data_IF_161802947795
#
_entry.id   IF_161802947795
#
_cell.length_a   1.000
_cell.length_b   1.000
_cell.length_c   1.000
_cell.angle_alpha   90.00
_cell.angle_beta   90.00
_cell.angle_gamma   90.00
#
_symmetry.space_group_name_H-M   'P 1'
#
loop_
_entity.id
_entity.type
_entity.pdbx_description
1 polymer ?
#
# COMPACT_ATOMS: atom_id res chain seq x y z
N UNK A 1 55.49 -50.75 17.66
CA UNK A 1 54.23 -50.26 18.45
C UNK A 1 54.18 -50.23 19.84
N UNK A 2 54.64 -50.72 20.49
CA UNK A 2 53.98 -50.79 21.96
C UNK A 2 54.68 -49.41 22.61
N UNK A 3 55.87 -48.32 22.63
CA UNK A 3 56.01 -47.56 22.81
C UNK A 3 54.69 -45.93 22.49
N UNK A 4 54.05 -46.50 21.47
CA UNK A 4 52.77 -44.81 21.25
C UNK A 4 52.09 -45.29 22.07
N UNK A 5 51.48 -46.03 22.17
CA UNK A 5 50.38 -46.84 22.76
C UNK A 5 50.39 -46.47 24.57
N UNK A 6 51.75 -46.40 24.96
CA UNK A 6 51.62 -45.87 26.33
C UNK A 6 51.65 -44.46 26.82
N UNK A 7 52.50 -43.49 25.70
CA UNK A 7 52.32 -42.41 26.28
C UNK A 7 50.66 -41.41 25.39
N UNK A 8 50.18 -42.14 24.96
CA UNK A 8 48.25 -41.70 24.38
C UNK A 8 47.74 -41.85 25.67
N UNK A 9 47.83 -43.20 26.59
CA UNK A 9 47.26 -42.99 27.60
C UNK A 9 47.08 -42.76 28.75
N UNK A 10 48.98 -42.44 28.91
CA UNK A 10 49.38 -41.49 30.33
C UNK A 10 48.77 -39.88 29.73
N UNK A 11 49.11 -38.96 28.43
CA UNK A 11 48.43 -38.19 28.36
C UNK A 11 47.08 -37.68 28.41
N UNK A 12 46.19 -39.36 28.38
CA UNK A 12 44.58 -38.82 28.38
C UNK A 12 44.42 -38.87 29.45
N UNK A 13 45.41 -39.74 30.67
CA UNK A 13 45.18 -39.85 32.30
C UNK A 13 45.31 -38.54 32.84
N UNK A 14 46.56 -38.05 32.15
CA UNK A 14 46.86 -36.72 32.87
C UNK A 14 45.62 -35.65 32.73
N UNK A 15 45.15 -36.16 31.51
CA UNK A 15 44.19 -34.87 31.33
C UNK A 15 42.97 -35.24 31.67
N UNK A 16 42.17 -36.24 32.22
CA UNK A 16 41.48 -36.41 32.79
C UNK A 16 41.63 -35.74 34.10
N UNK A 17 42.78 -35.75 35.02
CA UNK A 17 43.07 -35.88 36.12
C UNK A 17 43.30 -34.22 36.28
N UNK A 18 43.44 -33.49 35.40
CA UNK A 18 43.79 -32.02 35.12
C UNK A 18 42.01 -31.36 35.43
N UNK A 19 41.04 -31.87 34.62
CA UNK A 19 40.26 -31.90 34.27
C UNK A 19 39.12 -32.25 36.04
N UNK A 20 39.29 -33.61 36.16
CA UNK A 20 38.95 -33.69 37.48
C UNK A 20 38.94 -32.49 39.02
N UNK A 21 40.59 -31.92 38.49
CA UNK A 21 41.22 -31.30 39.56
C UNK A 21 40.38 -29.89 39.24
N UNK A 22 40.01 -29.65 38.16
CA UNK A 22 39.42 -27.86 38.07
C UNK A 22 38.25 -28.27 38.55
N UNK A 23 36.94 -29.53 37.82
CA UNK A 23 35.87 -29.82 38.77
C UNK A 23 35.73 -29.40 40.23
N UNK A 24 37.02 -30.23 40.98
CA UNK A 24 36.89 -30.39 42.51
C UNK A 24 37.27 -29.00 43.03
N UNK A 25 38.11 -28.30 42.42
CA UNK A 25 38.44 -26.84 42.73
C UNK A 25 37.41 -25.66 42.43
N UNK A 26 36.67 -25.96 42.05
CA UNK A 26 35.40 -25.19 41.46
C UNK A 26 34.15 -25.27 41.77
N UNK A 27 33.80 -26.76 42.18
CA UNK A 27 32.86 -27.70 42.43
C UNK A 27 31.91 -26.68 43.12
N UNK A 28 32.03 -25.67 43.69
CA UNK A 28 30.76 -24.70 44.59
C UNK A 28 29.99 -23.99 43.12
N UNK A 29 31.21 -23.20 42.41
CA UNK A 29 30.53 -22.76 41.35
C UNK A 29 29.37 -23.26 40.23
N UNK A 30 29.89 -24.48 39.97
CA UNK A 30 29.49 -25.47 39.25
C UNK A 30 28.01 -25.92 39.65
N UNK A 31 28.11 -26.25 40.88
CA UNK A 31 27.06 -27.35 41.22
C UNK A 31 25.77 -25.43 41.81
N UNK A 32 26.53 -24.16 42.22
CA UNK A 32 25.27 -23.04 41.69
C UNK A 32 25.03 -22.65 40.36
N UNK A 33 26.13 -23.05 39.29
CA UNK A 33 25.75 -22.71 37.67
C UNK A 33 24.81 -24.24 37.15
N UNK A 34 24.89 -25.22 37.70
CA UNK A 34 23.72 -25.91 37.64
C UNK A 34 22.31 -25.59 38.39
N UNK A 35 22.63 -25.55 39.59
CA UNK A 35 21.34 -25.06 40.31
C UNK A 35 20.14 -24.06 39.55
N UNK A 36 21.42 -23.03 39.16
CA UNK A 36 20.13 -21.70 37.97
C UNK A 36 20.07 -22.34 36.84
N UNK A 37 20.49 -23.14 36.28
CA UNK A 37 20.37 -23.70 35.12
C UNK A 37 19.08 -24.08 35.60
N UNK A 38 19.24 -25.13 35.90
CA UNK A 38 17.72 -25.90 36.82
C UNK A 38 16.38 -25.16 36.73
N UNK A 39 16.79 -23.72 38.08
CA UNK A 39 15.56 -23.52 38.03
C UNK A 39 15.17 -22.18 36.76
N UNK A 40 16.15 -21.99 35.79
CA UNK A 40 15.86 -21.08 35.00
C UNK A 40 14.77 -22.20 34.03
N UNK A 41 15.34 -23.66 34.09
CA UNK A 41 14.49 -24.57 32.55
C UNK A 41 13.04 -24.69 33.66
N UNK A 42 12.92 -24.50 34.82
CA UNK A 42 11.93 -25.27 35.56
C UNK A 42 10.86 -23.67 35.82
N UNK A 43 11.71 -22.59 35.72
CA UNK A 43 10.80 -21.17 35.61
C UNK A 43 10.02 -20.79 34.25
N UNK A 44 10.79 -21.24 33.13
CA UNK A 44 10.66 -20.93 31.96
C UNK A 44 9.56 -21.80 30.83
N UNK A 45 9.69 -23.49 31.72
CA UNK A 45 9.04 -24.50 31.26
C UNK A 45 8.07 -24.94 31.69
N UNK A 46 7.30 -24.37 33.13
CA UNK A 46 6.33 -25.22 33.53
C UNK A 46 5.31 -23.58 33.77
N UNK A 47 5.66 -22.93 33.35
CA UNK A 47 4.36 -21.21 33.91
C UNK A 47 3.95 -20.57 32.68
N UNK A 48 3.21 -21.22 31.60
CA UNK A 48 2.46 -20.28 30.81
C UNK A 48 2.12 -19.45 31.14
N UNK A 49 2.37 -18.37 32.38
CA UNK A 49 1.57 -16.70 32.35
C UNK A 49 3.39 -16.23 31.99
N UNK A 50 4.35 -16.99 32.55
CA UNK A 50 5.96 -16.45 32.57
C UNK A 50 6.01 -16.55 31.41
N UNK A 51 5.74 -17.54 30.06
CA UNK A 51 6.14 -17.10 28.60
C UNK A 51 5.36 -16.23 27.94
N UNK A 52 3.79 -16.24 28.20
CA UNK A 52 3.25 -14.95 27.69
C UNK A 52 4.18 -13.80 27.72
N UNK A 53 3.86 -13.15 29.04
CA UNK A 53 5.07 -12.02 29.18
C UNK A 53 6.47 -11.94 28.94
N UNK A 54 7.42 -12.62 28.42
CA UNK A 54 8.29 -12.94 27.31
C UNK A 54 8.48 -12.71 26.33
N UNK A 55 7.73 -13.24 25.45
CA UNK A 55 6.96 -13.13 24.24
C UNK A 55 6.44 -12.10 24.02
N UNK A 56 5.61 -11.15 25.05
CA UNK A 56 4.95 -10.06 24.71
C UNK A 56 6.27 -9.35 24.94
N UNK A 57 7.12 -9.14 25.65
CA UNK A 57 7.78 -8.22 26.05
C UNK A 57 9.36 -8.37 24.58
N UNK A 58 9.86 -9.28 24.46
CA UNK A 58 10.31 -9.69 23.02
C UNK A 58 9.58 -9.28 21.80
N UNK A 59 8.39 -9.11 21.62
CA UNK A 59 7.63 -8.76 20.56
C UNK A 59 7.49 -7.15 20.83
N UNK A 60 7.30 -6.34 21.85
CA UNK A 60 7.86 -5.13 21.87
C UNK A 60 8.94 -4.11 21.78
N UNK A 61 9.90 -5.26 22.17
CA UNK A 61 11.23 -5.21 21.33
C UNK A 61 11.57 -4.98 20.23
N UNK A 62 11.29 -6.28 19.73
CA UNK A 62 11.47 -6.14 17.95
C UNK A 62 10.26 -5.19 17.33
N UNK A 63 9.60 -4.89 17.63
CA UNK A 63 8.70 -3.22 17.49
C UNK A 63 9.05 -2.30 17.49
N UNK A 64 10.13 -2.10 18.76
CA UNK A 64 10.77 -0.91 18.82
C UNK A 64 12.10 -0.86 18.03
N UNK A 65 12.57 -2.05 17.93
CA UNK A 65 13.51 -2.16 16.74
C UNK A 65 13.17 -1.85 15.29
N UNK A 66 11.44 -2.18 14.57
CA UNK A 66 11.34 -2.20 13.56
C UNK A 66 10.95 -0.97 13.34
N UNK A 67 10.86 0.16 14.48
CA UNK A 67 10.12 1.48 14.30
C UNK A 67 11.35 2.21 14.46
N UNK A 68 12.77 1.97 14.93
CA UNK A 68 13.93 2.94 14.85
C UNK A 68 14.32 2.47 13.76
N UNK A 69 14.44 1.49 12.98
CA UNK A 69 14.47 0.52 11.47
C UNK A 69 13.76 1.37 10.51
N UNK A 70 12.19 1.52 10.87
CA UNK A 70 11.41 2.39 9.65
C UNK A 70 11.78 3.81 9.48
N UNK A 71 12.08 4.19 11.26
CA UNK A 71 12.44 5.92 10.63
C UNK A 71 13.96 6.26 10.03
N UNK A 72 15.03 5.34 10.23
CA UNK A 72 16.21 5.49 9.67
C UNK A 72 15.96 5.18 7.95
N UNK A 73 15.42 4.66 7.68
CA UNK A 73 15.12 4.21 6.30
C UNK A 73 14.09 5.03 5.50
N UNK A 74 13.12 6.08 6.57
CA UNK A 74 12.30 6.94 6.09
C UNK A 74 13.07 8.13 5.42
N UNK A 75 14.18 8.33 6.68
CA UNK A 75 15.30 9.72 6.30
C UNK A 75 15.82 9.56 5.60
N UNK A 76 16.40 8.18 5.13
CA UNK A 76 17.58 8.19 3.48
C UNK A 76 16.61 7.99 2.44
N UNK A 77 15.38 7.85 2.78
CA UNK A 77 14.63 7.95 1.43
C UNK A 77 14.14 9.77 0.85
N UNK A 78 13.77 10.41 2.13
CA UNK A 78 13.29 11.43 2.05
C UNK A 78 13.97 12.55 1.01
N UNK A 79 14.99 12.29 1.05
CA UNK A 79 15.78 12.74 0.20
C UNK A 79 15.53 12.34 -1.35
N UNK A 80 15.22 11.08 -1.94
CA UNK A 80 15.00 10.96 -3.09
C UNK A 80 13.48 11.47 -3.32
N UNK A 81 12.87 11.26 -2.73
CA UNK A 81 11.22 11.62 -2.79
C UNK A 81 11.27 13.25 -2.93
N UNK A 82 11.99 14.01 -2.56
CA UNK A 82 12.34 15.03 -2.04
C UNK A 82 12.54 15.87 -4.00
N UNK A 83 13.46 15.59 -4.06
CA UNK A 83 14.16 15.37 -5.56
C UNK A 83 13.22 14.89 -6.55
N UNK A 84 12.37 13.56 -6.51
CA UNK A 84 11.33 13.23 -7.38
C UNK A 84 9.85 14.37 -6.94
N UNK A 85 9.37 14.49 -6.25
CA UNK A 85 8.39 15.69 -5.92
C UNK A 85 8.98 16.99 -6.55
N UNK A 86 10.22 17.45 -6.53
CA UNK A 86 10.61 18.57 -7.31
C UNK A 86 10.72 18.58 -8.82
N UNK A 87 10.98 17.26 -9.33
CA UNK A 87 10.96 17.30 -10.75
C UNK A 87 9.62 16.74 -11.36
N UNK A 88 8.66 16.41 -10.34
CA UNK A 88 7.05 16.17 -10.88
C UNK A 88 6.27 17.67 -10.78
N UNK A 89 6.75 18.58 -9.50
CA UNK A 89 6.40 19.80 -9.75
C UNK A 89 6.58 20.70 -10.62
N UNK A 90 8.27 20.54 -11.26
CA UNK A 90 8.49 21.10 -12.44
C UNK A 90 7.71 20.32 -13.86
N UNK A 91 7.93 19.74 -13.95
CA UNK A 91 7.07 18.98 -15.45
C UNK A 91 5.37 19.23 -15.34
N UNK A 92 4.97 19.55 -13.67
CA UNK A 92 3.63 20.06 -13.62
C UNK A 92 3.13 21.27 -13.94
N UNK A 93 4.37 22.37 -13.53
CA UNK A 93 4.24 23.84 -13.86
C UNK A 93 4.49 23.74 -15.37
N UNK A 94 5.34 23.16 -15.88
CA UNK A 94 5.49 23.38 -17.33
C UNK A 94 3.91 22.83 -18.12
N UNK A 95 3.92 21.62 -17.75
CA UNK A 95 2.40 21.27 -18.58
C UNK A 95 1.14 22.47 -18.24
N UNK A 96 1.16 23.02 -16.87
CA UNK A 96 0.26 23.90 -16.41
C UNK A 96 0.66 25.64 -17.38
N UNK A 97 1.55 25.57 -17.89
CA UNK A 97 2.73 26.60 -18.72
C UNK A 97 1.62 26.73 -20.22
N UNK A 98 2.14 25.63 -20.28
CA UNK A 98 1.64 24.60 -21.98
C UNK A 98 0.18 24.84 -22.05
N UNK A 99 -0.77 24.41 -21.13
CA UNK A 99 -2.18 24.50 -21.54
C UNK A 99 -2.27 25.85 -21.16
N UNK A 100 -2.43 26.71 -20.53
CA UNK A 100 -2.38 27.94 -20.63
C UNK A 100 -2.29 28.62 -21.76
N UNK A 101 -0.99 28.43 -22.52
CA UNK A 101 -0.85 29.25 -24.01
C UNK A 101 -1.77 28.11 -24.71
N UNK A 102 -1.78 27.44 -24.81
CA UNK A 102 -2.82 26.58 -25.63
C UNK A 102 -4.42 27.07 -25.55
N UNK A 103 -4.55 27.53 -23.87
CA UNK A 103 -6.06 28.14 -23.77
C UNK A 103 -6.19 29.60 -24.73
N UNK A 104 -5.22 30.40 -24.31
CA UNK A 104 -4.83 31.56 -24.74
C UNK A 104 -4.89 31.55 -26.34
N UNK A 105 -4.03 30.45 -26.82
CA UNK A 105 -4.41 30.49 -28.74
C UNK A 105 -5.83 30.50 -28.93
N UNK A 106 -6.37 29.93 -28.28
CA UNK A 106 -7.71 29.25 -28.05
C UNK A 106 -8.35 30.43 -28.04
N UNK A 107 -8.60 31.02 -27.40
CA UNK A 107 -9.46 32.04 -27.05
C UNK A 107 -9.18 33.33 -27.94
N UNK A 108 -7.94 33.72 -28.66
CA UNK A 108 -7.23 34.30 -29.41
C UNK A 108 -8.54 33.86 -30.70
N UNK A 109 -8.32 33.05 -31.02
CA UNK A 109 -8.98 32.55 -32.20
C UNK A 109 -10.24 32.22 -32.71
N UNK A 110 -10.94 32.16 -31.19
CA UNK A 110 -12.39 31.82 -31.16
C UNK A 110 -13.04 33.20 -30.47
N UNK A 111 -13.66 34.09 -31.34
CA UNK A 111 -14.03 34.98 -30.31
C UNK A 111 -15.12 35.23 -29.67
N UNK A 112 -14.93 36.00 -28.51
CA UNK A 112 -15.86 36.14 -27.04
C UNK A 112 -16.92 35.51 -27.20
N UNK A 113 -17.17 34.41 -26.67
CA UNK A 113 -18.42 33.95 -26.49
C UNK A 113 -17.77 32.79 -25.33
N UNK A 114 -17.67 33.29 -23.93
CA UNK A 114 -16.97 33.10 -23.26
C UNK A 114 -17.73 31.60 -22.14
N UNK A 115 -17.31 30.87 -22.97
CA UNK A 115 -17.55 29.37 -21.11
C UNK A 115 -16.51 29.47 -20.36
N UNK A 116 -16.96 29.76 -19.13
CA UNK A 116 -16.03 29.67 -17.98
C UNK A 116 -15.10 28.02 -17.84
N UNK A 117 -13.94 28.52 -18.13
CA UNK A 117 -12.85 26.98 -18.20
C UNK A 117 -12.74 27.14 -16.17
N UNK A 118 -13.13 27.96 -15.64
CA UNK A 118 -12.98 27.45 -14.11
C UNK A 118 -13.86 26.39 -13.44
N UNK A 119 -14.63 25.94 -13.91
CA UNK A 119 -15.67 25.05 -13.44
C UNK A 119 -15.42 23.75 -12.62
N UNK A 120 -14.49 23.17 -13.79
CA UNK A 120 -14.24 21.47 -13.83
C UNK A 120 -13.45 21.37 -12.35
N UNK A 121 -12.45 22.47 -12.03
CA UNK A 121 -11.72 21.76 -11.64
C UNK A 121 -12.15 22.55 -9.94
N UNK A 122 -13.28 23.59 -9.71
CA UNK A 122 -13.76 24.14 -8.55
C UNK A 122 -14.66 22.80 -7.50
N UNK A 123 -15.39 21.56 -8.59
CA UNK A 123 -16.03 20.97 -7.83
C UNK A 123 -14.70 19.80 -7.15
N UNK A 124 -13.70 19.51 -7.19
CA UNK A 124 -12.58 18.58 -6.24
C UNK A 124 -12.03 19.59 -5.02
N UNK A 125 -12.19 19.01 -3.71
CA UNK A 125 -11.05 19.14 -2.94
C UNK A 125 -9.79 18.12 -2.59
N UNK A 126 -8.88 18.62 -1.99
CA UNK A 126 -7.55 17.26 -1.98
C UNK A 126 -7.44 17.83 -0.38
N UNK A 127 -7.14 16.68 0.17
CA UNK A 127 -6.31 16.52 2.09
C UNK A 127 -5.44 15.67 1.47
N UNK A 128 -4.07 16.12 2.10
CA UNK A 128 -3.12 14.93 2.08
C UNK A 128 -3.11 14.21 3.40
N UNK A 129 -3.08 12.89 3.40
CA UNK A 129 -2.94 12.03 4.24
C UNK A 129 -1.49 11.10 4.52
N UNK A 130 -1.25 10.70 5.21
CA UNK A 130 0.02 9.30 5.70
C UNK A 130 -0.94 8.16 5.83
N UNK A 131 -0.15 7.46 5.19
CA UNK A 131 -0.54 6.35 5.83
C UNK A 131 0.01 5.60 6.74
N UNK A 132 -0.83 4.52 7.40
CA UNK A 132 -0.59 4.27 8.74
C UNK A 132 -0.17 3.40 8.67
N UNK A 133 -1.27 2.06 8.12
CA UNK A 133 -1.29 0.48 7.70
C UNK A 133 -1.72 0.34 6.47
N UNK A 134 -0.83 -0.93 5.54
CA UNK A 134 -1.45 -1.02 4.30
C UNK A 134 -1.58 -2.57 4.70
N UNK A 135 -2.76 -3.30 4.14
CA UNK A 135 -2.51 -4.92 3.93
C UNK A 135 -2.30 -4.85 2.46
N UNK A 136 -1.51 -5.98 1.79
CA UNK A 136 -1.30 -6.32 0.31
C UNK A 136 -1.25 -7.57 0.00
N UNK A 137 -0.92 -8.68 0.97
CA UNK A 137 -1.39 -10.02 0.91
C UNK A 137 -2.62 -10.78 1.41
N UNK A 138 -3.40 -9.66 1.71
CA UNK A 138 -4.76 -10.48 2.25
C UNK A 138 -5.90 -10.54 0.67
N UNK A 139 -6.65 -11.71 1.41
CA UNK A 139 -7.56 -11.47 0.33
C UNK A 139 -8.52 -9.83 0.03
N UNK A 140 -8.84 -9.68 1.47
CA UNK A 140 -9.32 -8.35 1.63
C UNK A 140 -8.34 -7.76 2.08
N UNK A 141 -8.18 -6.45 1.36
CA UNK A 141 -7.05 -5.62 2.06
C UNK A 141 -7.31 -3.89 2.00
N UNK A 142 -6.85 -3.43 2.69
CA UNK A 142 -7.64 -2.03 3.67
C UNK A 142 -6.25 -1.40 3.90
N UNK A 143 -6.13 -0.06 3.81
CA UNK A 143 -5.13 0.75 3.90
C UNK A 143 -5.60 1.82 5.28
N UNK A 144 -5.02 2.12 6.02
CA UNK A 144 -5.61 2.91 7.12
C UNK A 144 -4.39 4.42 6.81
N UNK A 145 -4.89 5.55 6.98
CA UNK A 145 -4.74 6.85 6.89
C UNK A 145 -4.84 7.48 8.11
N UNK A 146 -3.99 8.61 8.43
CA UNK A 146 -3.75 9.53 9.48
C UNK A 146 -4.69 10.33 9.32
N UNK A 147 -6.05 10.23 8.99
CA UNK A 147 -7.00 11.95 8.95
C UNK A 147 -8.21 11.02 8.96
N UNK A 148 -8.71 11.90 9.64
CA UNK A 148 -10.33 11.03 9.74
C UNK A 148 -11.54 12.03 9.93
N UNK A 149 -12.67 12.35 10.67
CA UNK A 149 -13.67 13.20 10.49
C UNK A 149 -13.27 14.43 11.24
N UNK A 150 -12.77 14.43 12.38
CA UNK A 150 -11.91 16.04 12.75
C UNK A 150 -11.35 16.76 11.24
N UNK A 151 -10.46 16.32 10.46
CA UNK A 151 -9.94 16.57 9.36
C UNK A 151 -10.90 16.98 8.25
N UNK A 152 -12.19 16.48 8.08
CA UNK A 152 -13.16 16.59 7.16
C UNK A 152 -13.17 15.36 6.23
N UNK A 153 -12.37 14.28 6.34
CA UNK A 153 -12.72 13.21 5.56
C UNK A 153 -14.00 12.37 6.22
N UNK A 154 -14.72 11.91 5.00
CA UNK A 154 -15.96 11.49 4.62
C UNK A 154 -15.53 9.62 3.67
N UNK A 155 -16.86 9.17 4.53
CA UNK A 155 -16.89 7.90 3.36
C UNK A 155 -17.30 8.04 2.06
N UNK A 156 -16.58 7.02 1.04
CA UNK A 156 -16.45 7.64 -0.01
C UNK A 156 -15.89 8.37 -1.48
N UNK A 157 -15.15 8.94 0.04
CA UNK A 157 -14.16 9.81 -0.87
C UNK A 157 -12.82 8.91 -1.53
N UNK A 158 -12.39 9.60 -2.73
CA UNK A 158 -11.43 8.80 -3.21
C UNK A 158 -10.20 8.62 -2.70
N UNK A 159 -9.24 7.88 -2.95
CA UNK A 159 -7.64 7.91 -2.58
C UNK A 159 -6.92 7.60 -3.48
N UNK A 160 -5.90 8.40 -3.73
CA UNK A 160 -4.70 8.28 -4.68
C UNK A 160 -3.46 8.88 -4.29
N UNK A 161 -2.64 8.06 -4.84
CA UNK A 161 -1.31 8.24 -4.61
C UNK A 161 -0.60 9.42 -5.86
N UNK A 162 0.88 9.73 -6.23
CA UNK A 162 1.23 10.01 -7.07
C UNK A 162 1.40 9.62 -8.63
N UNK A 163 0.82 8.22 -8.08
CA UNK A 163 1.29 7.58 -9.55
C UNK A 163 -0.20 7.09 -10.17
N UNK A 164 -1.20 6.89 -9.19
CA UNK A 164 -2.83 6.80 -9.67
C UNK A 164 -3.53 6.05 -8.71
N UNK A 165 -4.34 5.85 -8.71
CA UNK A 165 -6.31 5.34 -7.57
C UNK A 165 -5.16 4.24 -6.86
N UNK A 166 -5.06 4.55 -5.50
CA UNK A 166 -5.32 3.59 -4.74
C UNK A 166 -6.15 2.96 -4.10
N UNK A 167 -7.70 3.67 -3.64
CA UNK A 167 -8.31 3.04 -3.11
C UNK A 167 -9.70 4.07 -2.63
N UNK A 168 -10.57 3.76 -2.31
CA UNK A 168 -11.82 4.63 -1.28
C UNK A 168 -12.67 4.47 -0.07
N UNK A 169 -12.43 5.62 0.36
CA UNK A 169 -12.95 5.53 2.14
C UNK A 169 -13.86 4.67 2.41
N UNK A 170 -14.09 3.44 2.96
CA UNK A 170 -15.01 2.69 3.62
C UNK A 170 -15.73 3.22 5.39
N UNK A 171 -14.42 3.62 6.48
CA UNK A 171 -14.80 3.80 7.13
C UNK A 171 -13.95 4.76 7.89
N UNK A 172 -14.78 5.76 8.53
CA UNK A 172 -14.28 7.42 8.87
C UNK A 172 -14.32 7.24 10.54
N UNK A 173 -13.17 6.68 11.67
CA UNK A 173 -13.11 7.46 12.84
C UNK A 173 -13.05 9.35 12.74
N UNK A 174 -12.61 9.15 14.17
CA UNK A 174 -12.48 11.31 14.04
C UNK A 174 -11.05 11.29 14.05
N UNK A 175 -10.33 10.42 14.23
CA UNK A 175 -8.53 10.76 13.75
C UNK A 175 -7.86 9.61 12.32
N UNK A 176 -8.77 8.92 12.55
CA UNK A 176 -8.40 8.06 11.38
C UNK A 176 -9.34 7.42 10.22
N UNK A 177 -8.54 7.29 9.59
CA UNK A 177 -10.15 6.36 8.37
C UNK A 177 -9.52 5.38 7.74
N UNK A 178 -10.16 4.22 7.20
CA UNK A 178 -9.62 2.91 6.80
C UNK A 178 -10.32 3.28 5.32
N UNK A 179 -9.55 3.36 4.30
CA UNK A 179 -9.90 2.75 2.74
C UNK A 179 -9.84 1.36 2.49
N UNK A 180 -11.10 0.99 1.66
CA UNK A 180 -11.09 -0.37 0.80
C UNK A 180 -9.57 -0.38 -0.51
N UNK A 181 -8.85 -0.74 -0.11
CA UNK A 181 -7.92 -0.66 -1.36
C UNK A 181 -8.14 -1.17 -2.94
N UNK A 182 -7.61 -0.81 -3.80
CA UNK A 182 -7.92 -1.53 -5.07
C UNK A 182 -7.28 -3.23 -5.59
N UNK A 183 -6.66 -3.16 -4.56
CA UNK A 183 -6.11 -4.90 -4.20
C UNK A 183 -7.61 -4.91 -3.04
N UNK A 184 -8.80 -4.94 -3.34
CA UNK A 184 -9.55 -6.09 -2.41
C UNK A 184 -11.01 -6.41 -4.08
N UNK A 185 -11.34 -7.80 -3.80
CA UNK A 185 -12.54 -8.14 -4.91
C UNK A 185 -13.61 -7.13 -5.05
N UNK A 186 -13.77 -6.41 -3.97
CA UNK A 186 -15.13 -6.05 -3.24
C UNK A 186 -15.00 -4.79 -4.13
N UNK A 187 -14.18 -4.19 -4.02
CA UNK A 187 -13.82 -2.35 -4.94
C UNK A 187 -13.91 -2.61 -6.80
N UNK A 188 -14.96 -2.31 -6.94
CA UNK A 188 -15.47 -1.98 -7.92
C UNK A 188 -15.11 -0.72 -8.59
N UNK A 189 -14.25 -0.32 -9.64
CA UNK A 189 -13.60 1.10 -9.89
C UNK A 189 -14.37 1.12 -11.38
N UNK A 190 -14.97 2.56 -11.80
CA UNK A 190 -15.46 2.59 -13.22
C UNK A 190 -14.25 3.29 -14.00
N UNK A 191 -13.67 3.05 -14.88
CA UNK A 191 -12.60 3.07 -15.60
C UNK A 191 -12.53 2.52 -17.35
N UNK A 192 -12.02 3.78 -17.82
CA UNK A 192 -11.85 3.59 -19.23
C UNK A 192 -10.29 3.24 -19.84
N UNK A 193 -10.23 3.58 -21.11
CA UNK A 193 -8.85 3.81 -22.20
C UNK A 193 -9.00 5.17 -22.09
N UNK A 194 -7.57 5.45 -22.14
CA UNK A 194 -7.91 7.06 -22.14
C UNK A 194 -7.78 7.54 -23.78
N UNK A 195 -8.48 8.54 -24.17
CA UNK A 195 -9.05 9.11 -25.44
C UNK A 195 -10.29 8.26 -25.65
N UNK A 196 -10.91 7.04 -25.18
CA UNK A 196 -12.46 6.36 -25.49
C UNK A 196 -12.98 6.84 -24.49
N UNK A 197 -14.60 6.75 -25.20
CA UNK A 197 -15.64 6.90 -24.24
C UNK A 197 -16.16 5.80 -23.36
N UNK A 198 -15.86 4.35 -24.21
CA UNK A 198 -16.12 3.28 -23.52
C UNK A 198 -15.39 3.41 -22.19
N UNK A 199 -16.29 2.66 -20.98
CA UNK A 199 -16.17 2.22 -19.79
C UNK A 199 -16.51 0.74 -19.32
N UNK A 200 -15.20 0.21 -18.59
CA UNK A 200 -15.52 -0.93 -18.02
C UNK A 200 -15.55 -0.85 -16.22
N UNK A 201 -15.45 -2.09 -15.71
CA UNK A 201 -15.44 -2.30 -14.40
C UNK A 201 -13.58 -2.45 -14.31
N UNK A 202 -12.81 -2.00 -13.06
CA UNK A 202 -11.75 -2.54 -12.42
C UNK A 202 -12.26 -3.17 -11.58
N UNK A 203 -11.94 -4.64 -11.62
CA UNK A 203 -11.77 -5.57 -10.43
C UNK A 203 -10.34 -6.25 -9.95
N UNK A 204 -9.74 -6.67 -8.61
CA UNK A 204 -8.77 -7.04 -8.01
C UNK A 204 -9.22 -8.91 -8.21
N UNK A 205 -8.23 -9.17 -9.03
CA UNK A 205 -8.41 -10.73 -9.16
C UNK A 205 -7.68 -11.72 -7.84
N UNK A 206 -7.79 -11.19 -6.84
CA UNK A 206 -6.67 -11.56 -5.65
C UNK A 206 -5.44 -12.57 -6.12
N UNK A 207 -4.80 -12.56 -7.38
CA UNK A 207 -3.85 -13.01 -7.25
C UNK A 207 -2.26 -12.00 -7.60
N UNK A 208 -2.32 -11.19 -7.78
CA UNK A 208 -0.93 -10.58 -7.99
C UNK A 208 -1.42 -9.05 -7.48
N UNK A 209 -0.54 -8.25 -6.45
CA UNK A 209 -0.53 -6.81 -6.27
C UNK A 209 -0.27 -5.84 -7.29
N UNK A 210 0.57 -6.42 -8.01
CA UNK A 210 0.80 -5.59 -9.56
C UNK A 210 -0.26 -5.34 -10.35
N UNK A 211 -1.33 -6.37 -10.70
CA UNK A 211 -2.28 -6.53 -11.29
C UNK A 211 -3.64 -6.61 -11.48
N UNK A 212 -4.33 -5.89 -12.27
CA UNK A 212 -6.19 -5.80 -12.03
C UNK A 212 -6.54 -6.75 -13.17
N UNK A 213 -7.79 -6.53 -13.51
CA UNK A 213 -8.71 -6.81 -14.28
C UNK A 213 -9.51 -5.96 -14.74
N UNK A 214 -9.82 -5.30 -16.08
CA UNK A 214 -10.84 -4.78 -16.66
C UNK A 214 -11.58 -5.48 -17.05
N UNK A 215 -12.72 -5.45 -16.24
CA UNK A 215 -14.37 -6.33 -17.37
C UNK A 215 -14.83 -5.53 -18.16
N UNK A 216 -16.19 -6.04 -18.34
CA UNK A 216 -17.11 -5.46 -19.25
C UNK A 216 -16.87 -4.11 -20.60
N UNK A 217 -15.02 -4.23 -21.02
CA UNK A 217 -14.76 -3.34 -22.36
C UNK A 217 -15.60 -3.84 -23.39
N UNK A 218 -16.42 -3.19 -24.12
CA UNK A 218 -17.03 -3.73 -25.32
C UNK A 218 -15.90 -4.04 -26.45
N UNK A 219 -16.68 -4.88 -27.33
CA UNK A 219 -15.90 -5.20 -28.41
C UNK A 219 -15.31 -4.24 -29.69
N UNK A 220 -16.02 -3.54 -29.55
CA UNK A 220 -15.59 -2.12 -30.79
C UNK A 220 -14.43 -0.86 -30.26
N UNK A 221 -14.43 -1.42 -29.26
CA UNK A 221 -13.22 -0.24 -28.43
C UNK A 221 -12.17 -1.36 -28.68
N UNK A 222 -11.30 0.32 -29.50
CA UNK A 222 -9.74 0.02 -30.12
C UNK A 222 -9.17 0.03 -28.80
N UNK A 223 -7.89 -0.32 -28.82
CA UNK A 223 -7.10 -0.54 -27.94
C UNK A 223 -6.03 -1.47 -28.41
N UNK A 224 -4.55 -1.16 -27.51
CA UNK A 224 -3.41 -1.91 -27.76
C UNK A 224 -2.66 -2.29 -26.10
N UNK A 225 -2.22 -3.44 -26.04
CA UNK A 225 -1.03 -3.44 -24.80
C UNK A 225 0.13 -1.93 -24.98
N UNK A 226 -0.06 -1.44 -23.52
CA UNK A 226 0.75 -0.39 -23.72
C UNK A 226 -0.28 0.98 -23.22
N UNK A 227 -1.43 0.80 -23.95
CA UNK A 227 -2.23 1.71 -23.47
C UNK A 227 -2.81 2.58 -22.15
N UNK A 228 -2.73 3.52 -21.51
CA UNK A 228 -2.94 4.28 -20.68
C UNK A 228 -4.78 3.94 -20.21
N UNK A 229 -4.68 3.17 -19.02
CA UNK A 229 -6.41 3.19 -18.01
C UNK A 229 -6.47 3.88 -17.03
N UNK A 230 -7.24 4.63 -17.38
CA UNK A 230 -7.82 6.24 -16.37
C UNK A 230 -9.11 5.90 -15.68
N UNK A 231 -9.65 6.84 -14.90
CA UNK A 231 -11.10 6.73 -14.01
C UNK A 231 -11.72 7.32 -15.40
N UNK A 232 -13.02 7.35 -15.77
CA UNK A 232 -13.98 6.96 -16.25
C UNK A 232 -14.69 8.55 -16.09
N UNK A 233 -14.37 8.68 -14.62
CA UNK A 233 -15.59 10.04 -14.76
C UNK A 233 -17.12 10.01 -14.28
N UNK A 234 -18.05 8.51 -14.64
CA UNK A 234 -19.19 7.99 -14.13
C UNK A 234 -18.88 8.00 -12.93
N UNK A 235 -18.13 8.20 -11.71
CA UNK A 235 -18.05 8.00 -10.23
C UNK A 235 -18.52 8.98 -9.77
N UNK A 236 -18.64 9.52 -9.07
CA UNK A 236 -18.91 10.88 -7.85
C UNK A 236 -17.75 10.61 -6.83
N UNK A 237 -17.05 9.67 -7.25
CA UNK A 237 -15.78 9.33 -6.29
C UNK A 237 -14.70 9.85 -6.80
N UNK A 238 -14.60 9.83 -8.32
CA UNK A 238 -13.09 10.29 -8.90
C UNK A 238 -13.27 11.42 -10.24
N UNK A 239 -12.82 12.18 -10.19
CA UNK A 239 -12.76 12.70 -11.51
C UNK A 239 -12.27 12.11 -12.74
N UNK A 240 -12.62 12.16 -14.31
CA UNK A 240 -12.17 11.93 -15.18
C UNK A 240 -10.62 12.06 -15.07
N UNK A 241 -9.99 10.91 -15.91
CA UNK A 241 -8.77 11.16 -16.26
C UNK A 241 -7.75 10.70 -15.64
N UNK A 242 -8.16 10.58 -13.94
CA UNK A 242 -6.73 9.88 -13.01
C UNK A 242 -6.12 8.72 -13.37
N UNK A 243 -4.68 8.44 -13.59
CA UNK A 243 -4.11 7.18 -14.19
C UNK A 243 -4.74 5.93 -13.14
N UNK A 244 -4.48 4.80 -13.69
CA UNK A 244 -4.76 3.41 -12.64
C UNK A 244 -3.71 2.84 -13.27
N UNK A 245 -3.77 2.06 -14.04
CA UNK A 245 -2.46 1.30 -14.86
C UNK A 245 -2.79 1.78 -16.62
N UNK A 246 -1.85 0.43 -17.28
CA UNK A 246 -1.11 0.55 -18.02
C UNK A 246 -1.46 -1.25 -18.86
N UNK A 247 -2.60 -1.44 -19.90
CA UNK A 247 -2.96 -2.47 -20.09
C UNK A 247 -1.79 -3.56 -20.47
N UNK A 248 -1.93 -4.47 -19.96
CA UNK A 248 -0.92 -5.54 -20.01
C UNK A 248 -1.24 -6.49 -21.00
N UNK A 249 -2.09 -7.04 -21.11
CA UNK A 249 -2.60 -8.36 -21.79
C UNK A 249 -4.09 -8.35 -22.34
N UNK A 250 -4.98 -8.69 -22.90
CA UNK A 250 -6.15 -8.96 -22.95
C UNK A 250 -6.64 -10.92 -23.43
N UNK A 251 -7.64 -10.99 -22.61
CA UNK A 251 -8.85 -12.10 -23.35
C UNK A 251 -9.78 -11.81 -24.00
N UNK A 252 -9.49 -12.71 -25.17
CA UNK A 252 -11.37 -12.82 -26.29
C UNK A 252 -11.90 -14.35 -25.72
N UNK A 253 -12.94 -14.26 -24.94
CA UNK A 253 -13.66 -15.71 -24.57
C UNK A 253 -14.68 -15.46 -26.15
N UNK A 254 -14.31 -16.67 -26.83
CA UNK A 254 -15.73 -16.96 -28.48
C UNK A 254 -16.49 -16.67 -28.12
N UNK A 255 -17.71 -16.43 -26.98
CA UNK A 255 -19.36 -16.42 -27.25
C UNK A 255 -18.99 -14.98 -26.05
N UNK A 256 -18.48 -14.31 -25.66
CA UNK A 256 -18.75 -12.96 -24.79
C UNK A 256 -18.15 -11.92 -26.04
N UNK A 257 -19.19 -10.99 -25.76
CA UNK A 257 -19.38 -9.56 -26.72
C UNK A 257 -18.53 -8.17 -25.47
N UNK A 258 -17.87 -9.18 -24.64
CA UNK A 258 -16.94 -7.70 -24.07
C UNK A 258 -15.32 -8.83 -23.58
N UNK A 259 -14.30 -7.66 -23.91
CA UNK A 259 -12.91 -7.71 -23.99
C UNK A 259 -12.90 -8.61 -22.29
N UNK A 260 -11.73 -8.59 -21.64
CA UNK A 260 -11.44 -8.73 -20.42
C UNK A 260 -9.51 -8.22 -20.48
N UNK A 261 -9.75 -7.33 -19.92
CA UNK A 261 -8.05 -6.24 -19.80
C UNK A 261 -7.23 -6.80 -18.43
N UNK A 262 -6.02 -7.28 -18.73
CA UNK A 262 -5.00 -6.96 -17.95
C UNK A 262 -4.41 -5.96 -17.69
N UNK A 263 -4.69 -5.37 -16.58
CA UNK A 263 -4.05 -4.14 -16.16
C UNK A 263 -2.79 -3.83 -15.37
N UNK A 264 -2.07 -3.73 -15.51
CA UNK A 264 -0.48 -3.50 -14.60
C UNK A 264 -1.01 -2.13 -13.98
N UNK A 265 -1.16 -2.48 -12.60
CA UNK A 265 -1.42 -1.02 -11.57
C UNK A 265 -0.42 -0.04 -11.47
N UNK A 266 -0.68 1.47 -11.66
CA UNK A 266 0.34 2.39 -11.84
C UNK A 266 1.24 3.13 -10.00
N UNK A 267 0.25 2.44 -8.98
CA UNK A 267 0.71 2.74 -7.91
C UNK A 267 1.30 1.55 -7.42
N UNK A 268 2.29 2.04 -6.75
CA UNK A 268 2.88 0.75 -5.78
C UNK A 268 2.42 0.72 -4.70
N UNK A 269 1.47 -0.23 -4.47
CA UNK A 269 0.86 -0.84 -3.17
C UNK A 269 2.22 -1.41 -2.19
N UNK A 270 2.92 -1.58 -2.08
CA UNK A 270 4.06 -2.00 -1.52
C UNK A 270 4.87 -1.16 -0.52
N UNK A 271 4.83 0.60 -1.24
CA UNK A 271 5.80 1.43 -1.01
C UNK A 271 4.82 2.84 -0.53
N UNK A 272 3.33 2.45 -0.57
CA UNK A 272 2.51 3.65 0.19
C UNK A 272 2.99 4.34 1.17
N UNK A 273 3.40 5.71 0.97
CA UNK A 273 3.44 6.39 2.28
C UNK A 273 2.42 7.65 2.43
N UNK A 274 2.29 8.61 1.38
CA UNK A 274 1.44 9.46 2.31
C UNK A 274 0.46 9.16 0.25
N UNK A 275 -0.97 9.75 0.76
CA UNK A 275 -1.83 9.40 -0.40
C UNK A 275 -2.71 11.04 -0.17
N UNK A 276 -3.75 11.61 -1.41
CA UNK A 276 -4.34 12.31 -1.01
C UNK A 276 -5.58 12.04 -1.54
N UNK A 277 -6.52 12.34 -0.34
CA UNK A 277 -8.16 12.25 -0.86
C UNK A 277 -8.67 13.11 -1.23
N UNK A 278 -9.76 12.79 -2.29
CA UNK A 278 -10.58 13.39 -3.00
C UNK A 278 -11.49 13.43 -2.45
N UNK A 279 -12.24 14.82 -2.60
CA UNK A 279 -13.51 15.34 -1.97
C UNK A 279 -14.49 15.79 -3.20
N UNK A 280 -15.72 15.13 -3.92
CA UNK A 280 -16.02 15.63 -4.84
C UNK A 280 -17.59 16.42 -4.17
N UNK A 281 -17.10 18.21 -3.71
CA UNK A 281 -18.34 18.96 -3.80
C UNK A 281 -19.69 19.11 -4.33
N UNK A 282 -19.98 18.28 -5.24
CA UNK A 282 -21.51 18.11 -6.03
C UNK A 282 -22.08 16.52 -5.21
N UNK A 283 -21.04 16.14 -4.59
CA UNK A 283 -21.28 14.69 -4.67
C UNK A 283 -22.97 14.09 -3.96
N UNK A 284 -23.00 15.04 -2.70
CA UNK A 284 -24.40 15.23 -1.85
C UNK A 284 -25.39 15.26 -2.52
N UNK A 285 -25.08 16.39 -3.57
CA UNK A 285 -26.61 16.89 -4.29
C UNK A 285 -26.83 15.48 -5.16
N UNK A 286 -25.67 15.33 -5.69
CA UNK A 286 -25.51 13.90 -7.06
C UNK A 286 -26.52 12.75 -6.72
N UNK A 287 -25.74 12.05 -5.62
CA UNK A 287 -26.51 11.04 -4.29
C UNK A 287 -27.98 11.28 -4.42
N UNK A 288 -28.39 12.12 -3.92
CA UNK A 288 -29.59 12.43 -3.34
C UNK A 288 -30.45 12.62 -4.79
N UNK A 289 -30.28 13.46 -6.11
CA UNK A 289 -31.00 13.19 -7.05
C UNK A 289 -30.85 11.69 -7.33
N UNK A 290 -30.16 11.12 -7.59
CA UNK A 290 -29.86 9.72 -8.08
C UNK A 290 -31.03 8.57 -7.22
N UNK A 291 -30.70 8.97 -5.60
CA UNK A 291 -31.91 8.78 -4.78
C UNK A 291 -33.52 8.49 -5.56
N UNK A 292 -33.42 10.17 -5.55
CA UNK A 292 -35.14 10.10 -5.65
C UNK A 292 -35.69 9.82 -7.03
N UNK A 293 -34.44 9.59 -8.32
CA UNK A 293 -34.73 9.32 -9.26
C UNK A 293 -34.96 7.59 -9.44
N UNK A 294 -34.54 6.73 -8.05
CA UNK A 294 -34.91 5.57 -8.06
C UNK A 294 -35.83 4.91 -7.37
N UNK A 295 -36.87 5.76 -6.38
CA UNK A 295 -38.35 5.63 -6.08
C UNK A 295 -39.41 6.29 -7.01
N UNK A 296 -39.25 6.69 -7.80
CA UNK A 296 -40.09 6.70 -8.55
C UNK A 296 -40.00 5.73 -9.75
#
# INVERSE_FOLDING_TARGET
MKKTFVTRCDRINKKMRNLINFLLRHSSWIVLAIYVAISCVLLFGRNPYQRSIYLSSANQVAAAVYDLQSEVTSYFGLREVNRDLQLRNGELEMEVINLKEQLNRYRSSVGKDTIPFDSVLHDYDFAVARVVNNSIAQINNYITIDKGRAEGIEPEMGVVDQNGVVGIINVVGEHHSVAISVLNPKLRLSCKVKGSDYFGSLVWDAVSPRYAVLEEMPRHVEFAPGDTIVTSGYSSVFPEGIMVGIISDYKKQRDDNFYTLRVELSSDFSGLGYVRIISNRQKEEQNKLEKEARYE
#
